data_IF_333833330825
#
_entry.id   IF_333833330825
#
_cell.length_a   1.000
_cell.length_b   1.000
_cell.length_c   1.000
_cell.angle_alpha   90.00
_cell.angle_beta   90.00
_cell.angle_gamma   90.00
#
_symmetry.space_group_name_H-M   'P 1'
#
loop_
_entity.id
_entity.type
_entity.pdbx_description
1 polymer ?
#
# COMPACT_ATOMS: atom_id res chain seq x y z
N UNK A 1 42.98 46.34 1.58
CA UNK A 1 41.40 45.57 2.61
C UNK A 1 40.46 44.60 2.06
N UNK A 2 41.16 43.86 2.61
CA UNK A 2 40.38 42.55 2.03
C UNK A 2 39.82 41.77 1.07
N UNK A 3 40.08 41.24 0.01
CA UNK A 3 39.57 40.36 -0.86
C UNK A 3 39.06 38.97 0.01
N UNK A 4 38.01 38.61 -0.58
CA UNK A 4 37.49 36.78 -0.79
C UNK A 4 36.27 36.93 0.03
N UNK A 5 35.06 37.35 -0.90
CA UNK A 5 33.91 36.65 -1.01
C UNK A 5 33.82 35.10 -1.27
N UNK A 6 33.59 34.28 -0.31
CA UNK A 6 33.45 32.80 -0.68
C UNK A 6 31.84 32.69 -0.46
N UNK A 7 31.36 32.75 -1.50
CA UNK A 7 29.77 32.15 -1.09
C UNK A 7 30.27 30.62 -1.84
N UNK A 8 30.12 29.66 -0.73
CA UNK A 8 30.27 28.17 -0.79
C UNK A 8 28.46 27.82 -0.84
N UNK A 9 28.12 27.30 -1.93
CA UNK A 9 26.90 27.17 -2.41
C UNK A 9 26.88 26.02 -1.78
N UNK A 10 26.40 25.51 -0.87
CA UNK A 10 26.16 24.38 -0.01
C UNK A 10 24.67 23.82 -0.97
N UNK A 11 25.13 22.58 -2.56
CA UNK A 11 24.03 22.19 -2.97
C UNK A 11 24.04 20.63 -1.85
N UNK A 12 22.57 20.98 -1.17
CA UNK A 12 22.36 19.33 -0.76
C UNK A 12 21.55 19.05 -1.49
N UNK A 13 22.18 18.24 -2.37
CA UNK A 13 21.39 17.12 -2.90
C UNK A 13 21.31 16.40 -1.71
N UNK A 14 19.82 16.34 -1.36
CA UNK A 14 19.12 15.15 -0.77
C UNK A 14 18.57 14.89 -2.14
N UNK A 15 19.35 13.24 -2.05
CA UNK A 15 19.22 12.44 -2.56
C UNK A 15 17.70 11.28 -2.35
N UNK A 16 17.06 11.63 -2.56
CA UNK A 16 15.88 11.09 -2.31
C UNK A 16 16.03 9.66 -2.60
N UNK A 17 16.82 8.77 -1.77
CA UNK A 17 16.71 7.44 -1.88
C UNK A 17 14.96 6.85 -2.05
N UNK A 18 14.54 6.50 -3.14
CA UNK A 18 13.21 6.29 -3.46
C UNK A 18 13.13 5.10 -2.30
N UNK A 19 11.57 5.13 -1.35
CA UNK A 19 11.48 3.89 -0.71
C UNK A 19 11.26 2.39 -1.55
N UNK A 20 12.33 2.06 -1.38
CA UNK A 20 12.52 0.58 -2.05
C UNK A 20 13.00 -0.08 -1.17
N UNK A 21 12.03 -1.55 -2.03
CA UNK A 21 12.87 -2.99 -1.26
C UNK A 21 13.79 -3.59 -2.02
N UNK A 22 14.89 -3.83 -1.49
CA UNK A 22 16.59 -4.12 -2.05
C UNK A 22 16.02 -5.78 -2.83
N UNK A 23 15.14 -6.44 -2.30
CA UNK A 23 15.09 -7.66 -2.77
C UNK A 23 14.25 -7.65 -3.85
N UNK A 24 12.82 -6.97 -4.22
CA UNK A 24 12.27 -7.00 -5.19
C UNK A 24 12.84 -6.57 -6.21
N UNK A 25 12.60 -7.79 -7.34
CA UNK A 25 13.08 -7.73 -8.87
C UNK A 25 12.30 -6.47 -9.59
N UNK A 26 13.00 -5.61 -9.95
CA UNK A 26 12.30 -4.34 -10.48
C UNK A 26 13.05 -4.49 -12.17
N UNK A 27 12.51 -4.76 -12.80
CA UNK A 27 12.61 -4.53 -14.55
C UNK A 27 12.42 -3.37 -14.58
N UNK A 28 12.90 -3.31 -16.32
CA UNK A 28 13.45 -1.29 -17.01
C UNK A 28 12.97 -1.83 -17.85
N UNK A 29 12.45 -3.03 -18.58
CA UNK A 29 12.00 -2.75 -20.33
C UNK A 29 10.17 -3.29 -20.22
N UNK A 30 10.00 -4.00 -19.23
CA UNK A 30 8.98 -5.29 -19.63
C UNK A 30 7.63 -4.61 -18.20
N UNK A 31 7.58 -3.17 -18.39
CA UNK A 31 6.66 -2.69 -17.40
C UNK A 31 5.95 -2.26 -17.53
N UNK A 32 4.69 -2.95 -16.63
CA UNK A 32 3.17 -3.62 -16.78
C UNK A 32 3.01 -4.81 -18.23
N UNK A 33 4.03 -4.76 -19.18
CA UNK A 33 3.45 -6.10 -20.10
C UNK A 33 3.66 -7.08 -19.31
N UNK A 34 3.84 -7.56 -18.13
CA UNK A 34 4.37 -8.74 -17.73
C UNK A 34 3.45 -8.85 -16.51
N UNK A 35 2.47 -8.09 -16.06
CA UNK A 35 1.52 -8.34 -15.57
C UNK A 35 0.79 -9.39 -15.69
N UNK A 36 0.20 -10.43 -14.73
CA UNK A 36 -0.86 -11.12 -15.20
C UNK A 36 -2.32 -10.37 -14.03
N UNK A 37 -2.11 -10.32 -12.85
CA UNK A 37 -2.88 -9.64 -12.03
C UNK A 37 -2.90 -7.97 -12.25
N UNK A 38 -1.82 -7.40 -12.04
CA UNK A 38 -2.15 -5.95 -11.72
C UNK A 38 -2.24 -5.29 -13.31
N UNK A 39 -2.84 -5.97 -14.17
CA UNK A 39 -3.29 -5.07 -15.85
C UNK A 39 -4.08 -3.82 -15.25
N UNK A 40 -3.14 -3.08 -16.26
CA UNK A 40 -4.11 -1.51 -16.37
C UNK A 40 -5.57 -1.98 -16.86
N UNK A 41 -6.58 -1.10 -16.24
CA UNK A 41 -7.74 -0.81 -15.74
C UNK A 41 -8.31 -1.91 -15.24
N UNK A 42 -7.69 -2.91 -14.71
CA UNK A 42 -8.21 -3.87 -13.32
C UNK A 42 -8.32 -3.03 -12.13
N UNK A 43 -9.36 -3.34 -11.42
CA UNK A 43 -9.92 -2.67 -9.78
C UNK A 43 -10.01 -3.43 -8.96
N UNK A 44 -9.63 -3.30 -7.94
CA UNK A 44 -9.92 -4.30 -6.74
C UNK A 44 -10.28 -3.08 -5.88
N UNK A 45 -11.63 -3.35 -5.31
CA UNK A 45 -12.32 -3.26 -4.03
C UNK A 45 -12.13 -3.64 -2.97
N UNK A 46 -11.60 -2.56 -2.02
CA UNK A 46 -11.53 -3.81 -0.37
C UNK A 46 -12.05 -3.25 0.78
N UNK A 47 -13.10 -4.00 1.33
CA UNK A 47 -13.60 -3.23 2.77
C UNK A 47 -12.44 -3.69 3.82
N UNK A 48 -12.18 -2.63 4.64
CA UNK A 48 -11.37 -2.62 5.96
C UNK A 48 -11.81 -2.53 7.03
N UNK A 49 -11.33 -2.84 8.12
CA UNK A 49 -11.31 -2.45 9.96
C UNK A 49 -9.98 -1.72 10.41
N UNK A 50 -10.56 -0.75 11.20
CA UNK A 50 -9.42 -0.93 12.56
C UNK A 50 -9.51 -1.75 13.74
N UNK A 51 -9.06 -2.29 13.96
CA UNK A 51 -9.35 -2.76 15.34
C UNK A 51 -8.17 -1.99 16.56
N UNK A 52 -8.78 -1.30 17.38
CA UNK A 52 -8.42 -0.26 18.96
C UNK A 52 -9.42 -0.67 19.92
N UNK A 53 -8.42 -1.61 20.56
CA UNK A 53 -9.05 -1.77 22.24
C UNK A 53 -10.00 -2.60 22.28
N UNK A 54 -9.90 -4.25 20.85
CA UNK A 54 -11.18 -5.13 20.76
C UNK A 54 -12.01 -4.20 19.95
N UNK A 55 -12.31 -3.02 19.67
CA UNK A 55 -13.40 -2.29 19.02
C UNK A 55 -13.29 -2.20 17.45
N UNK A 56 -13.93 -2.55 16.53
CA UNK A 56 -13.93 -2.64 14.73
C UNK A 56 -14.68 -1.10 14.59
N UNK A 57 -13.61 -0.35 14.10
CA UNK A 57 -13.43 1.34 13.54
C UNK A 57 -13.50 0.78 11.99
N UNK A 58 -14.14 2.21 11.46
CA UNK A 58 -13.77 2.64 9.98
C UNK A 58 -13.13 4.54 10.47
N UNK A 59 -13.29 4.99 9.44
CA UNK A 59 -12.87 6.17 8.62
C UNK A 59 -13.95 6.89 8.74
N UNK A 60 -14.31 8.31 9.72
CA UNK A 60 -15.12 9.24 9.71
C UNK A 60 -14.56 10.19 8.48
N UNK A 61 -13.05 10.72 8.86
CA UNK A 61 -12.57 11.86 8.01
C UNK A 61 -11.17 10.98 7.85
N UNK A 62 -10.83 11.20 6.61
CA UNK A 62 -9.30 10.56 6.01
C UNK A 62 -8.44 11.41 5.34
N UNK A 63 -7.35 12.51 5.81
CA UNK A 63 -7.00 13.29 4.49
C UNK A 63 -5.38 13.71 4.82
N UNK A 64 -4.52 14.10 4.12
CA UNK A 64 -3.43 14.68 4.54
C UNK A 64 -2.31 13.25 3.98
N UNK A 65 -1.26 13.54 4.33
CA UNK A 65 0.01 12.70 4.39
C UNK A 65 1.07 13.46 5.25
N UNK A 66 1.85 11.85 5.90
CA UNK A 66 2.71 12.41 6.74
C UNK A 66 2.21 13.07 7.97
N UNK A 67 2.86 14.12 8.98
CA UNK A 67 2.46 14.91 9.87
C UNK A 67 1.33 15.56 9.61
N UNK A 68 1.02 16.43 8.29
CA UNK A 68 -0.54 16.35 8.17
C UNK A 68 -1.89 15.81 8.10
N UNK A 69 -1.82 14.52 8.56
CA UNK A 69 -2.48 13.59 8.52
C UNK A 69 -3.42 13.76 9.37
N UNK A 70 -4.90 14.30 8.79
CA UNK A 70 -6.13 14.32 10.13
C UNK A 70 -6.82 13.35 9.87
N UNK A 71 -7.52 12.56 10.60
CA UNK A 71 -8.43 11.36 10.56
C UNK A 71 -9.61 11.19 12.00
N UNK A 72 -10.59 10.77 11.63
CA UNK A 72 -11.12 10.34 13.17
C UNK A 72 -11.89 9.06 12.77
N UNK A 73 -11.60 8.01 13.55
CA UNK A 73 -12.10 6.84 14.29
C UNK A 73 -13.55 6.62 14.54
N UNK A 74 -14.64 5.95 14.23
CA UNK A 74 -15.96 5.57 14.33
C UNK A 74 -16.11 4.38 14.33
N UNK A 75 -16.87 3.79 15.00
CA UNK A 75 -17.56 1.94 15.29
C UNK A 75 -18.07 1.91 13.56
N UNK A 76 -17.71 0.60 13.39
CA UNK A 76 -18.19 0.26 11.85
C UNK A 76 -19.20 -0.05 11.97
N UNK A 77 -20.52 0.41 12.94
CA UNK A 77 -21.80 0.26 12.64
C UNK A 77 -22.35 1.69 12.71
N UNK A 78 -21.59 2.77 12.56
CA UNK A 78 -21.99 4.51 12.33
C UNK A 78 -22.36 4.51 11.35
N UNK A 79 -23.51 5.48 11.51
CA UNK A 79 -23.90 6.49 10.45
C UNK A 79 -23.11 7.69 9.76
N UNK A 80 -22.52 7.88 10.58
CA UNK A 80 -20.94 9.01 10.09
C UNK A 80 -19.77 8.31 9.53
N UNK A 81 -19.55 7.00 8.37
CA UNK A 81 -18.71 6.75 8.18
C UNK A 81 -18.57 7.11 6.71
N UNK A 82 -17.15 8.01 6.55
CA UNK A 82 -16.67 9.01 5.55
C UNK A 82 -15.71 7.93 4.16
N UNK A 83 -15.12 7.21 4.84
CA UNK A 83 -14.54 6.12 4.21
C UNK A 83 -15.24 4.92 4.43
N UNK A 84 -15.64 4.27 3.64
CA UNK A 84 -16.17 3.10 3.49
C UNK A 84 -15.47 1.60 3.07
N UNK A 85 -15.26 2.28 1.80
CA UNK A 85 -14.76 1.32 0.91
C UNK A 85 -12.78 1.87 0.72
N UNK A 86 -12.29 1.11 0.21
CA UNK A 86 -10.91 1.38 -1.15
C UNK A 86 -10.63 0.43 -1.95
N UNK A 87 -10.57 1.36 -3.15
CA UNK A 87 -10.17 1.07 -4.76
C UNK A 87 -8.73 1.30 -4.67
N UNK A 88 -8.43 0.12 -5.12
CA UNK A 88 -6.98 -0.24 -6.03
C UNK A 88 -7.37 -0.29 -7.38
N UNK A 89 -6.83 1.01 -8.06
CA UNK A 89 -6.45 0.95 -9.65
C UNK A 89 -5.89 0.93 -10.36
N UNK A 90 -5.29 0.18 -10.92
CA UNK A 90 -4.39 -0.33 -11.92
C UNK A 90 -4.23 0.97 -12.98
N UNK A 91 -4.04 2.36 -12.89
CA UNK A 91 -4.13 2.95 -13.73
C UNK A 91 -3.59 3.17 -14.99
N UNK A 92 -4.66 3.45 -16.35
CA UNK A 92 -3.31 3.91 -17.63
C UNK A 92 -2.75 4.86 -17.74
N UNK A 93 -1.40 5.12 -17.72
CA UNK A 93 -0.33 6.20 -17.52
C UNK A 93 0.85 5.89 -18.51
N UNK A 94 0.89 7.04 -19.44
CA UNK A 94 2.43 7.34 -20.18
C UNK A 94 3.46 7.48 -19.16
N UNK A 95 4.66 6.86 -19.55
CA UNK A 95 5.82 6.53 -18.98
C UNK A 95 6.16 7.93 -18.57
N UNK A 96 6.02 8.81 -19.08
CA UNK A 96 6.65 10.08 -18.30
C UNK A 96 5.75 10.88 -17.51
N UNK A 97 4.68 10.12 -17.08
CA UNK A 97 3.84 10.33 -15.96
C UNK A 97 3.57 9.26 -14.88
N UNK A 98 4.60 8.47 -15.21
CA UNK A 98 4.82 7.86 -13.90
C UNK A 98 5.01 8.47 -12.82
N UNK A 99 4.49 8.07 -11.93
CA UNK A 99 5.13 8.60 -10.10
C UNK A 99 6.66 7.77 -9.88
N UNK A 100 6.90 6.41 -10.65
CA UNK A 100 8.13 5.79 -10.75
C UNK A 100 7.92 5.03 -11.76
N UNK A 101 9.23 5.60 -12.46
CA UNK A 101 9.44 5.11 -14.22
C UNK A 101 9.37 3.68 -14.02
N UNK A 102 9.70 2.57 -12.98
CA UNK A 102 10.03 1.48 -13.01
C UNK A 102 8.58 0.63 -12.78
N UNK A 103 7.76 1.12 -11.97
CA UNK A 103 6.37 0.27 -11.32
C UNK A 103 5.40 0.49 -12.37
N UNK A 104 4.17 -0.36 -11.86
CA UNK A 104 2.92 -0.29 -12.50
C UNK A 104 2.37 0.48 -11.78
N UNK A 105 1.67 1.48 -12.24
CA UNK A 105 1.01 2.64 -11.83
C UNK A 105 0.20 2.53 -11.26
N UNK A 106 0.04 3.01 -9.73
CA UNK A 106 -1.72 2.12 -9.08
C UNK A 106 -1.69 3.90 -8.39
N UNK A 107 -3.47 3.45 -7.89
CA UNK A 107 -3.67 4.70 -7.32
C UNK A 107 -4.89 4.04 -6.12
N UNK A 108 -4.83 4.47 -5.19
CA UNK A 108 -5.55 4.32 -4.33
C UNK A 108 -6.98 5.27 -4.02
N UNK A 109 -8.15 5.01 -3.74
CA UNK A 109 -9.48 5.67 -3.88
C UNK A 109 -9.72 5.62 -2.81
N UNK A 110 -10.66 6.37 -1.95
CA UNK A 110 -11.56 6.50 -0.65
C UNK A 110 -13.25 6.49 -1.01
N UNK A 111 -13.70 5.77 -0.97
CA UNK A 111 -15.15 5.74 -1.49
C UNK A 111 -15.75 6.27 -0.05
N UNK A 112 -16.82 6.98 0.52
CA UNK A 112 -17.56 7.99 -0.73
C UNK A 112 -17.06 9.22 -1.21
N UNK A 113 -16.05 9.68 -0.25
CA UNK A 113 -15.38 11.28 0.00
C UNK A 113 -14.75 11.22 -1.63
N UNK A 114 -13.77 10.54 -2.37
CA UNK A 114 -13.60 10.57 -3.79
C UNK A 114 -12.60 11.80 -3.68
N UNK A 115 -12.27 12.20 -2.67
CA UNK A 115 -11.75 13.60 -2.96
C UNK A 115 -10.43 13.98 -3.05
N UNK A 116 -9.69 12.93 -3.45
CA UNK A 116 -8.50 12.89 -3.47
C UNK A 116 -7.79 10.83 -4.19
N UNK A 117 -6.98 10.93 -5.25
CA UNK A 117 -5.85 9.36 -5.35
C UNK A 117 -4.87 9.77 -4.67
N UNK A 118 -4.54 8.98 -4.46
CA UNK A 118 -2.98 8.70 -4.31
C UNK A 118 -2.16 7.24 -4.78
N UNK A 119 -1.45 8.19 -5.72
CA UNK A 119 -0.59 7.64 -6.84
C UNK A 119 0.55 7.00 -6.30
N UNK A 120 1.01 5.43 -6.58
CA UNK A 120 2.25 4.69 -6.17
C UNK A 120 2.21 3.73 -7.08
N UNK A 121 3.04 2.61 -6.61
CA UNK A 121 3.12 1.38 -7.59
C UNK A 121 2.78 -0.16 -6.89
N UNK A 122 3.02 -0.61 -7.97
CA UNK A 122 2.82 -2.45 -8.30
C UNK A 122 4.03 -2.79 -8.49
N UNK A 123 5.20 -4.04 -8.50
CA UNK A 123 5.81 -4.46 -8.92
C UNK A 123 5.21 -6.38 -9.36
N UNK A 124 5.13 -6.44 -10.53
CA UNK A 124 5.00 -7.51 -10.56
C UNK A 124 5.70 -8.23 -11.93
N UNK A 125 6.14 -9.22 -11.89
CA UNK A 125 6.64 -9.91 -12.84
C UNK A 125 6.69 -11.66 -12.64
N UNK A 126 7.75 -12.48 -13.34
CA UNK A 126 8.35 -13.74 -13.35
C UNK A 126 8.87 -14.15 -11.49
N UNK A 127 9.88 -12.64 -11.23
CA UNK A 127 10.20 -12.81 -9.96
C UNK A 127 10.08 -12.70 -8.73
N UNK A 128 8.50 -12.02 -8.23
CA UNK A 128 7.68 -11.64 -7.97
C UNK A 128 6.41 -10.60 -7.88
N UNK A 129 5.54 -10.69 -6.75
CA UNK A 129 4.85 -9.83 -7.34
C UNK A 129 4.69 -8.58 -5.57
N UNK A 130 4.81 -7.53 -5.66
CA UNK A 130 5.14 -6.57 -4.61
C UNK A 130 3.69 -5.57 -5.11
N UNK A 131 2.87 -4.84 -4.09
CA UNK A 131 2.20 -3.47 -3.82
C UNK A 131 2.47 -2.76 -2.84
N UNK A 132 2.62 -1.46 -3.43
CA UNK A 132 2.69 -0.45 -2.18
C UNK A 132 1.30 -0.02 -1.54
N UNK A 133 1.33 -0.02 -0.16
CA UNK A 133 0.34 0.65 0.18
C UNK A 133 -0.27 1.57 0.23
N UNK A 134 -1.37 1.78 0.70
CA UNK A 134 -2.25 3.37 1.02
C UNK A 134 -1.92 4.02 1.62
N UNK A 135 -1.51 4.95 1.54
CA UNK A 135 -0.33 5.80 2.36
C UNK A 135 -1.44 7.28 2.58
N UNK A 136 -2.59 7.65 2.94
CA UNK A 136 -3.43 9.00 3.03
C UNK A 136 -4.13 8.66 4.43
N UNK A 137 -3.89 9.52 5.05
CA UNK A 137 -4.27 9.82 6.74
C UNK A 137 -4.20 8.77 7.49
N UNK A 138 -4.97 8.16 8.49
CA UNK A 138 -4.36 6.87 8.98
C UNK A 138 -3.38 5.80 8.46
N UNK A 139 -3.81 5.69 6.91
CA UNK A 139 -2.78 4.53 6.19
C UNK A 139 -1.27 5.20 6.13
N UNK A 140 -0.70 5.96 6.29
CA UNK A 140 0.64 6.07 6.88
C UNK A 140 1.72 5.40 7.76
N UNK A 141 0.29 4.98 8.50
CA UNK A 141 0.54 3.90 9.88
C UNK A 141 1.28 2.90 8.92
N UNK A 142 0.35 1.95 7.60
CA UNK A 142 1.06 1.30 7.12
C UNK A 142 2.86 1.06 6.12
N UNK A 143 2.71 2.29 6.43
CA UNK A 143 4.66 2.53 5.85
C UNK A 143 5.86 2.13 7.24
N UNK A 144 4.72 1.84 8.33
CA UNK A 144 5.86 1.22 9.24
C UNK A 144 5.57 -0.33 9.12
N UNK A 145 5.07 -1.25 8.61
CA UNK A 145 4.36 -2.65 8.48
C UNK A 145 5.19 -2.72 7.22
N UNK A 146 5.48 -4.34 7.12
CA UNK A 146 5.87 -5.41 5.68
C UNK A 146 4.82 -4.66 4.74
N UNK A 147 5.34 -4.74 3.71
CA UNK A 147 4.37 -4.19 2.62
C UNK A 147 4.26 -5.61 1.88
N UNK A 148 2.87 -5.88 1.52
CA UNK A 148 2.51 -7.05 0.71
C UNK A 148 3.39 -7.37 -0.40
N UNK A 149 4.19 -8.61 -0.59
CA UNK A 149 5.20 -8.81 -1.04
C UNK A 149 5.27 -10.52 -0.95
N UNK A 150 5.58 -10.62 -1.61
CA UNK A 150 5.95 -12.51 -2.53
C UNK A 150 6.71 -12.41 -3.86
N UNK A 151 7.74 -13.99 -3.66
CA UNK A 151 8.42 -14.09 -4.07
C UNK A 151 8.27 -15.34 -4.89
N UNK A 152 8.44 -15.57 -6.59
CA UNK A 152 8.09 -16.34 -7.61
C UNK A 152 9.98 -17.16 -7.61
N UNK A 153 9.58 -18.48 -7.81
CA UNK A 153 8.26 -19.34 -8.02
C UNK A 153 7.60 -19.75 -6.47
N UNK A 154 6.39 -19.71 -6.54
CA UNK A 154 5.64 -19.82 -4.99
C UNK A 154 5.64 -21.07 -4.44
N UNK A 155 5.97 -21.33 -3.07
CA UNK A 155 6.76 -22.70 -2.46
C UNK A 155 6.39 -22.32 -1.25
N UNK A 156 5.58 -23.25 -0.13
CA UNK A 156 5.36 -23.26 1.20
C UNK A 156 7.13 -23.59 1.73
N UNK A 157 6.74 -22.94 2.81
CA UNK A 157 8.21 -22.34 3.50
C UNK A 157 9.30 -21.95 3.08
N UNK A 158 9.10 -21.45 1.71
CA UNK A 158 10.13 -20.22 1.21
C UNK A 158 10.34 -19.16 2.18
N UNK A 159 11.39 -18.52 2.41
CA UNK A 159 11.65 -17.47 3.47
C UNK A 159 12.45 -16.52 2.44
N UNK A 160 12.93 -15.22 2.89
CA UNK A 160 13.40 -14.08 2.17
C UNK A 160 13.26 -12.62 3.58
N UNK A 161 14.19 -11.86 3.07
CA UNK A 161 14.36 -10.59 3.96
C UNK A 161 14.51 -9.41 3.00
N UNK A 162 14.40 -8.42 4.14
CA UNK A 162 14.37 -7.17 3.12
C UNK A 162 14.68 -6.01 4.05
N UNK A 163 14.80 -4.57 3.52
CA UNK A 163 15.25 -3.79 4.45
C UNK A 163 14.73 -2.10 3.74
N UNK A 164 14.08 -1.33 4.40
CA UNK A 164 14.14 -0.30 4.10
C UNK A 164 14.21 0.77 4.84
N UNK A 165 14.47 2.16 4.89
CA UNK A 165 14.80 3.55 5.51
C UNK A 165 13.37 4.12 4.92
N UNK A 166 12.87 4.68 6.46
CA UNK A 166 11.95 5.73 6.20
C UNK A 166 12.20 6.84 7.24
N UNK A 167 11.40 8.39 6.90
CA UNK A 167 12.15 8.91 7.28
C UNK A 167 10.65 10.21 9.10
N UNK A 168 11.31 10.40 9.82
CA UNK A 168 10.16 10.69 11.12
C UNK A 168 8.76 11.52 10.28
N UNK A 169 8.54 11.76 9.61
CA UNK A 169 7.75 12.34 8.63
C UNK A 169 6.23 11.29 8.99
N UNK A 170 6.96 9.71 8.64
CA UNK A 170 5.41 8.76 9.12
C UNK A 170 4.81 8.55 10.57
N UNK A 171 6.19 9.13 11.38
CA UNK A 171 5.75 9.21 12.78
C UNK A 171 4.10 9.86 12.90
N UNK A 172 3.46 9.35 13.94
CA UNK A 172 2.09 9.75 14.70
C UNK A 172 1.87 9.13 15.64
N UNK A 173 1.43 10.22 16.67
CA UNK A 173 1.34 9.99 17.82
C UNK A 173 0.56 8.47 18.60
N UNK A 174 -0.12 8.00 17.22
CA UNK A 174 -1.01 6.94 17.72
C UNK A 174 -0.81 5.80 17.31
N UNK A 175 0.95 5.41 16.40
CA UNK A 175 1.12 4.44 16.02
C UNK A 175 2.78 4.55 16.46
N UNK A 176 3.21 5.62 16.82
CA UNK A 176 4.84 5.97 17.13
C UNK A 176 5.36 6.74 16.71
N UNK A 177 6.20 7.78 16.64
CA UNK A 177 7.09 8.78 16.72
C UNK A 177 8.66 8.21 17.03
N UNK A 178 9.65 8.95 16.16
CA UNK A 178 10.86 8.80 16.25
C UNK A 178 11.71 9.74 15.47
N UNK A 179 12.67 10.11 15.97
CA UNK A 179 13.75 11.42 14.73
C UNK A 179 14.45 10.37 13.80
N UNK A 180 15.03 11.28 13.05
CA UNK A 180 15.10 11.53 11.54
C UNK A 180 14.75 10.15 10.79
N UNK A 181 16.25 9.03 10.86
CA UNK A 181 15.29 7.88 10.27
C UNK A 181 15.29 6.72 10.88
N UNK A 182 14.40 5.71 10.46
CA UNK A 182 14.06 4.73 10.91
C UNK A 182 14.62 3.38 9.77
N UNK A 183 15.53 2.25 10.35
CA UNK A 183 15.45 1.43 9.83
C UNK A 183 14.70 0.18 9.84
N UNK A 184 13.95 -0.36 9.00
CA UNK A 184 13.31 -1.57 9.00
C UNK A 184 13.54 -2.67 8.53
N UNK A 185 13.90 -3.41 9.28
CA UNK A 185 14.35 -5.33 8.88
C UNK A 185 13.22 -5.79 8.54
N UNK A 186 12.83 -6.45 7.12
CA UNK A 186 11.52 -7.45 7.11
C UNK A 186 12.45 -8.79 7.02
N UNK A 187 11.16 -9.74 7.03
CA UNK A 187 11.43 -11.43 7.63
C UNK A 187 9.78 -11.58 6.50
N UNK A 188 10.13 -12.47 5.78
CA UNK A 188 8.70 -13.03 5.28
C UNK A 188 8.95 -14.57 4.82
N UNK A 189 7.89 -15.30 5.27
CA UNK A 189 7.74 -16.94 5.09
C UNK A 189 6.23 -17.14 4.28
N UNK A 190 6.53 -17.99 3.55
CA UNK A 190 5.13 -18.46 3.04
C UNK A 190 4.60 -19.81 3.54
N UNK A 191 3.70 -19.81 4.61
CA UNK A 191 3.39 -20.69 5.50
C UNK A 191 2.48 -21.60 4.87
N UNK A 192 1.59 -21.48 4.15
CA UNK A 192 1.00 -22.24 3.86
C UNK A 192 -0.23 -21.99 2.59
N UNK A 193 -1.00 -22.90 1.90
CA UNK A 193 -1.79 -22.79 0.78
C UNK A 193 -3.18 -23.21 1.28
N UNK A 194 -4.12 -22.49 1.37
CA UNK A 194 -5.90 -22.35 1.82
C UNK A 194 -6.94 -21.40 1.14
N UNK A 195 -7.78 -22.05 0.83
CA UNK A 195 -9.20 -21.94 0.54
C UNK A 195 -10.04 -21.19 1.54
N UNK A 196 -9.94 -19.49 1.10
CA UNK A 196 -10.70 -18.87 1.94
C UNK A 196 -11.42 -18.48 1.58
N UNK A 197 -12.95 -18.07 2.23
CA UNK A 197 -14.35 -17.84 1.36
C UNK A 197 -14.59 -16.13 1.53
N UNK A 198 -14.53 -16.22 0.53
CA UNK A 198 -14.98 -14.01 0.47
C UNK A 198 -16.15 -13.88 0.09
N UNK A 199 -16.81 -12.96 -0.19
CA UNK A 199 -17.61 -12.00 -0.89
C UNK A 199 -17.99 -12.28 -2.80
N UNK A 200 -16.39 -12.58 -3.36
CA UNK A 200 -16.44 -12.88 -5.06
C UNK A 200 -16.51 -14.70 -4.97
N UNK A 201 -16.75 -15.26 -4.04
CA UNK A 201 -16.78 -16.74 -3.47
C UNK A 201 -15.23 -17.12 -2.81
N UNK A 202 -15.15 -18.54 -3.26
CA UNK A 202 -13.58 -19.19 -2.75
C UNK A 202 -12.67 -18.78 -3.41
N UNK A 203 -11.41 -18.72 -2.81
CA UNK A 203 -10.04 -18.48 -3.09
C UNK A 203 -9.10 -19.15 -2.96
N UNK A 204 -8.77 -19.83 -3.61
CA UNK A 204 -7.02 -20.46 -3.25
C UNK A 204 -6.31 -19.61 -3.00
N UNK A 205 -5.56 -19.24 -1.70
CA UNK A 205 -4.60 -17.98 -1.33
C UNK A 205 -3.44 -18.84 -0.59
N UNK A 206 -2.17 -18.18 -1.09
CA UNK A 206 -1.27 -18.62 -0.48
C UNK A 206 -1.15 -17.90 1.01
N UNK A 207 -0.57 -18.11 2.16
CA UNK A 207 -0.54 -17.07 3.51
C UNK A 207 1.06 -17.16 3.42
N UNK A 208 1.30 -15.49 3.22
CA UNK A 208 2.79 -15.16 3.67
C UNK A 208 2.21 -14.46 4.88
N UNK A 209 3.29 -14.70 5.97
CA UNK A 209 3.54 -14.46 6.96
C UNK A 209 5.25 -13.36 7.12
N UNK A 210 4.83 -12.10 7.61
CA UNK A 210 5.87 -11.35 7.53
C UNK A 210 5.67 -10.35 9.01
N UNK A 211 7.11 -9.82 9.39
CA UNK A 211 7.39 -8.75 10.37
C UNK A 211 8.39 -8.05 9.91
N UNK A 212 8.13 -6.70 10.06
CA UNK A 212 9.24 -5.61 10.24
C UNK A 212 9.51 -5.29 11.40
N UNK A 213 10.81 -5.22 11.90
CA UNK A 213 11.64 -4.95 13.08
C UNK A 213 12.20 -3.55 12.78
N UNK A 214 12.30 -3.16 13.84
CA UNK A 214 13.04 -1.80 14.48
C UNK A 214 13.45 -1.44 15.34
N UNK A 215 14.11 -0.07 15.43
CA UNK A 215 14.14 0.36 17.20
C UNK A 215 13.20 0.67 18.20
N UNK A 216 12.00 0.96 17.28
CA UNK A 216 10.71 1.29 18.03
C UNK A 216 10.07 0.01 18.21
N UNK A 217 10.05 -1.13 17.96
CA UNK A 217 9.55 -2.20 18.00
C UNK A 217 9.11 -2.98 16.91
N UNK A 218 8.20 -3.74 16.84
CA UNK A 218 7.85 -4.29 15.52
C UNK A 218 6.29 -4.64 14.77
N UNK A 219 6.38 -4.93 14.04
CA UNK A 219 5.34 -4.77 12.93
C UNK A 219 5.53 -5.94 12.14
N UNK A 220 3.59 -6.80 12.11
CA UNK A 220 3.55 -7.62 11.06
C UNK A 220 2.30 -7.44 10.42
N UNK A 221 2.82 -8.64 8.98
CA UNK A 221 1.58 -8.44 8.26
C UNK A 221 1.24 -10.06 8.07
N UNK A 222 -0.27 -10.58 7.42
CA UNK A 222 -0.12 -11.90 7.08
C UNK A 222 -0.86 -11.50 5.99
N UNK A 223 -0.42 -12.05 4.47
CA UNK A 223 -1.71 -11.53 3.58
C UNK A 223 -1.56 -13.31 2.47
N UNK A 224 -2.73 -12.73 2.20
CA UNK A 224 -3.68 -13.67 1.38
C UNK A 224 -3.05 -13.24 0.20
N UNK A 225 -2.50 -14.60 -0.77
CA UNK A 225 -2.53 -13.90 -2.29
C UNK A 225 -2.91 -14.91 -3.00
N UNK A 226 -3.26 -14.86 -3.88
CA UNK A 226 -4.22 -15.66 -5.22
C UNK A 226 -3.06 -15.30 -6.49
N UNK A 227 -3.23 -16.59 -7.19
CA UNK A 227 -2.49 -16.05 -8.67
C UNK A 227 -3.57 -15.68 -9.18
N UNK A 228 -4.82 -15.17 -8.95
CA UNK A 228 -5.94 -14.66 -9.58
C UNK A 228 -6.08 -13.11 -9.43
N UNK A 229 -6.48 -13.35 -8.17
CA UNK A 229 -6.62 -12.09 -7.81
C UNK A 229 -5.72 -11.13 -6.85
N UNK A 230 -4.32 -11.33 -6.71
CA UNK A 230 -3.18 -10.40 -6.02
C UNK A 230 -3.16 -10.76 -4.72
N UNK A 231 -3.59 -9.72 -3.79
CA UNK A 231 -3.32 -9.78 -2.39
C UNK A 231 -4.86 -9.48 -1.97
N UNK A 232 -5.89 -10.81 -1.61
CA UNK A 232 -6.86 -10.59 -1.49
C UNK A 232 -7.54 -10.61 0.11
N UNK A 233 -6.16 -10.84 0.76
CA UNK A 233 -6.91 -10.24 2.38
C UNK A 233 -5.25 -9.85 3.45
N UNK A 234 -5.60 -8.63 3.99
CA UNK A 234 -4.21 -8.37 4.48
C UNK A 234 -4.32 -7.92 6.12
N UNK A 235 -3.81 -8.49 7.07
CA UNK A 235 -3.76 -8.29 8.50
C UNK A 235 -2.98 -8.06 9.31
N UNK A 236 -3.02 -6.38 9.48
CA UNK A 236 -1.95 -5.73 9.97
C UNK A 236 -1.79 -5.92 11.21
N UNK A 237 -0.29 -6.12 12.18
CA UNK A 237 -0.72 -5.73 13.23
C UNK A 237 0.72 -4.63 13.48
N UNK A 238 0.40 -3.19 14.18
CA UNK A 238 1.26 -2.41 14.57
C UNK A 238 1.73 -2.11 15.72
N UNK A 239 2.37 -1.34 15.74
CA UNK A 239 3.53 -0.70 17.20
C UNK A 239 2.54 -1.14 17.95
N UNK A 240 1.66 -0.45 18.27
CA UNK A 240 0.60 -0.39 19.71
C UNK A 240 -0.56 -1.37 19.63
N UNK A 241 -0.60 -2.98 18.95
CA UNK A 241 -1.35 -3.70 18.99
C UNK A 241 -2.52 -2.98 17.89
N UNK A 242 -2.98 -2.07 17.41
CA UNK A 242 -3.65 -1.61 16.74
C UNK A 242 -3.53 -2.71 15.42
N UNK A 243 -4.57 -2.86 14.86
CA UNK A 243 -4.79 -3.98 13.85
C UNK A 243 -5.38 -3.44 12.56
N UNK A 244 -5.18 -3.64 11.21
CA UNK A 244 -5.65 -3.02 9.83
C UNK A 244 -6.28 -4.52 9.44
N UNK A 245 -7.70 -4.50 8.94
CA UNK A 245 -7.91 -5.39 8.29
C UNK A 245 -8.25 -4.77 6.76
N UNK A 246 -7.90 -5.58 5.45
CA UNK A 246 -8.48 -5.20 4.17
C UNK A 246 -8.39 -6.66 3.78
N UNK A 247 -10.16 -6.71 3.19
CA UNK A 247 -10.21 -7.94 2.88
C UNK A 247 -11.12 -7.41 0.83
N UNK A 248 -10.75 -8.39 0.26
CA UNK A 248 -11.31 -8.21 -1.36
C UNK A 248 -13.05 -8.28 -1.23
N UNK A 249 -13.79 -7.58 -1.93
CA UNK A 249 -15.06 -7.38 -1.97
C UNK A 249 -15.59 -7.57 -3.23
N UNK A 250 -14.69 -7.22 -4.04
CA UNK A 250 -15.44 -7.14 -5.38
C UNK A 250 -14.25 -7.12 -6.22
N UNK A 251 -14.16 -6.97 -7.63
CA UNK A 251 -12.93 -7.12 -8.59
C UNK A 251 -13.48 -6.85 -9.93
N UNK A 252 -13.02 -5.61 -10.69
CA UNK A 252 -13.26 -5.88 -11.89
C UNK A 252 -12.05 -5.53 -13.08
N UNK A 253 -12.26 -6.21 -14.26
CA UNK A 253 -11.26 -6.26 -15.57
C UNK A 253 -11.58 -5.30 -16.62
N UNK A 254 -10.83 -4.76 -17.37
CA UNK A 254 -10.61 -4.42 -18.91
C UNK A 254 -11.43 -2.94 -18.60
N UNK A 255 -11.19 -2.06 -17.63
CA UNK A 255 -12.57 -0.99 -17.68
C UNK A 255 -11.95 -0.03 -18.79
N UNK A 256 -12.20 0.71 -19.54
CA UNK A 256 -11.84 1.58 -20.36
C UNK A 256 -11.58 2.65 -19.39
N UNK A 257 -11.07 3.15 -18.11
CA UNK A 257 -10.54 4.65 -17.79
C UNK A 257 -9.93 5.23 -18.88
N UNK A 258 -10.32 5.88 -19.63
CA UNK A 258 -10.03 6.64 -20.49
C UNK A 258 -9.34 8.07 -19.72
N UNK A 259 -9.42 8.19 -18.88
CA UNK A 259 -8.59 9.82 -18.29
C UNK A 259 -9.68 9.95 -16.35
N UNK A 260 -8.34 10.39 -15.40
CA UNK A 260 -9.46 10.37 -14.21
C UNK A 260 -10.55 11.41 -13.99
N UNK A 261 -10.55 12.05 -15.06
CA UNK A 261 -11.41 13.04 -15.54
C UNK A 261 -13.06 12.55 -15.88
N UNK A 262 -12.66 11.38 -16.39
CA UNK A 262 -13.87 10.24 -16.94
C UNK A 262 -14.18 9.60 -15.71
N UNK A 263 -13.39 8.88 -14.85
CA UNK A 263 -13.72 8.61 -13.53
C UNK A 263 -14.68 9.51 -12.67
N UNK A 264 -14.27 10.39 -12.75
CA UNK A 264 -15.09 11.49 -11.42
C UNK A 264 -16.32 11.57 -12.17
N UNK A 265 -16.52 11.65 -13.45
CA UNK A 265 -17.65 12.15 -14.56
C UNK A 265 -18.51 10.85 -14.28
N UNK A 266 -18.31 9.80 -14.22
CA UNK A 266 -18.26 8.05 -13.73
C UNK A 266 -18.90 8.40 -12.45
N UNK A 267 -19.15 9.54 -11.89
CA UNK A 267 -20.17 9.24 -10.44
C UNK A 267 -21.50 8.28 -11.01
N UNK A 268 -21.98 7.66 -12.24
CA UNK A 268 -23.07 6.53 -12.45
C UNK A 268 -22.34 5.04 -12.47
N UNK A 269 -21.22 4.99 -12.15
CA UNK A 269 -20.38 3.44 -12.13
C UNK A 269 -20.09 2.75 -10.62
N UNK A 270 -20.31 3.81 -9.21
CA UNK A 270 -20.19 3.69 -8.36
C UNK A 270 -21.63 3.26 -7.75
N UNK A 271 -22.88 3.39 -8.23
CA UNK A 271 -24.67 3.17 -7.74
C UNK A 271 -25.03 2.04 -8.63
N UNK A 272 -24.80 1.14 -8.64
CA UNK A 272 -25.35 -0.09 -9.65
C UNK A 272 -25.04 -1.00 -8.49
#
# INVERSE_FOLDING_TARGET
MNLKLTSLFLILFQIGFSQQYDSVVIENENIDSNNEIYKTGNVFVYDYEIIQDVQKCKLKTNTGMFASSEFELVPTKSDSIGVDKIHLIVQPVSDSERTNGNQTQISYLQEPIYASLSSTGAVENENNVWIHPIRKGFFNSLETAPFPFIKKPIKIGSEWTDQMKIGQGWGNEMWGKWEGQLLLTYNYKITEKKTIKTEIGEIDCFVIESSAKSEIGTTKLISYFSEKYGFVKLEYELLNELKVNMWLIDFQTEKAFNDTMTFFKTKQYIKQ
#
